data_IF_410824841570
#
_entry.id   IF_410824841570
#
_cell.length_a   1.000
_cell.length_b   1.000
_cell.length_c   1.000
_cell.angle_alpha   90.00
_cell.angle_beta   90.00
_cell.angle_gamma   90.00
#
_symmetry.space_group_name_H-M   'P 1'
#
loop_
_entity.id
_entity.type
_entity.pdbx_description
1 polymer ?
#
# COMPACT_ATOMS: atom_id res chain seq x y z
N UNK A 1 9.59 4.46 8.22
CA UNK A 1 7.99 5.16 7.90
C UNK A 1 7.26 3.59 7.35
N UNK A 2 8.00 2.86 6.37
CA UNK A 2 7.18 1.81 6.18
C UNK A 2 6.25 1.23 7.23
N UNK A 3 7.48 0.92 8.14
CA UNK A 3 7.61 0.06 9.24
C UNK A 3 6.53 0.23 10.49
N UNK A 4 5.92 1.63 10.24
CA UNK A 4 5.01 2.57 11.62
C UNK A 4 3.38 2.53 10.94
N UNK A 5 3.61 2.49 9.99
CA UNK A 5 2.21 2.09 8.67
C UNK A 5 1.06 1.70 9.86
N UNK A 6 1.32 0.15 9.49
CA UNK A 6 0.16 -0.57 9.99
C UNK A 6 0.02 -0.54 11.53
N UNK A 7 0.97 0.19 12.48
CA UNK A 7 0.90 0.40 14.31
C UNK A 7 -0.18 1.32 14.02
N UNK A 8 0.11 2.75 13.24
CA UNK A 8 -0.48 3.93 13.06
C UNK A 8 -2.22 3.11 12.74
N UNK A 9 -2.48 2.52 11.79
CA UNK A 9 -3.77 2.36 11.28
C UNK A 9 -4.46 1.89 12.56
N UNK A 10 -3.62 0.91 13.45
CA UNK A 10 -4.11 0.16 14.18
C UNK A 10 -4.78 1.03 15.41
N UNK A 11 -3.91 2.30 15.28
CA UNK A 11 -4.09 3.12 16.61
C UNK A 11 -4.93 3.73 16.47
N UNK A 12 -5.05 4.58 15.19
CA UNK A 12 -6.05 5.70 14.86
C UNK A 12 -7.68 4.56 14.82
N UNK A 13 -7.61 3.65 14.47
CA UNK A 13 -9.35 3.01 14.22
C UNK A 13 -9.47 2.16 15.29
N UNK A 14 -8.56 1.82 16.81
CA UNK A 14 -8.60 1.66 17.84
C UNK A 14 -9.99 1.40 18.61
N UNK A 15 -11.17 0.56 18.69
CA UNK A 15 -12.34 0.88 19.78
C UNK A 15 -13.45 1.13 19.05
N UNK A 16 -13.14 1.75 17.68
CA UNK A 16 -14.10 2.21 16.45
C UNK A 16 -15.17 0.47 16.63
N UNK A 17 -15.90 0.89 16.21
CA UNK A 17 -17.00 -0.45 15.56
C UNK A 17 -17.16 -0.86 14.36
N UNK A 18 -16.74 -1.72 13.70
CA UNK A 18 -16.73 -2.84 12.31
C UNK A 18 -17.28 -1.92 11.42
N UNK A 19 -18.86 -1.90 11.50
CA UNK A 19 -19.99 -0.91 11.20
C UNK A 19 -19.32 0.48 10.72
N UNK A 20 -18.66 1.18 11.71
CA UNK A 20 -18.26 2.59 11.09
C UNK A 20 -17.09 2.43 10.41
N UNK A 21 -16.29 1.25 10.16
CA UNK A 21 -14.98 1.06 9.72
C UNK A 21 -15.51 1.18 8.02
N UNK A 22 -16.58 0.86 7.45
CA UNK A 22 -17.14 0.37 6.08
C UNK A 22 -17.94 1.35 5.86
N UNK A 23 -18.23 2.49 6.76
CA UNK A 23 -19.20 3.30 6.48
C UNK A 23 -18.84 4.57 5.93
N UNK A 24 -18.68 5.05 4.96
CA UNK A 24 -18.57 6.25 4.13
C UNK A 24 -18.36 7.85 5.38
N UNK A 25 -17.97 8.61 5.26
CA UNK A 25 -18.09 9.79 6.32
C UNK A 25 -19.15 10.66 5.44
N UNK A 26 -19.13 10.10 4.28
CA UNK A 26 -20.42 11.30 3.16
C UNK A 26 -20.47 10.10 2.18
N UNK A 27 -21.71 10.46 1.43
CA UNK A 27 -22.11 9.79 0.47
C UNK A 27 -20.97 10.31 -0.52
N UNK A 28 -20.47 8.91 -1.49
CA UNK A 28 -19.62 9.41 -2.32
C UNK A 28 -18.29 9.26 -1.97
N UNK A 29 -17.88 9.16 -0.86
CA UNK A 29 -16.27 9.29 0.07
C UNK A 29 -15.61 8.01 -0.06
N UNK A 30 -14.92 7.31 0.19
CA UNK A 30 -14.02 6.32 0.80
C UNK A 30 -14.71 5.99 2.41
N UNK A 31 -14.90 5.00 2.39
CA UNK A 31 -14.42 4.80 4.12
C UNK A 31 -13.31 3.82 4.27
N UNK A 32 -12.47 4.11 5.56
CA UNK A 32 -12.22 3.18 5.75
C UNK A 32 -11.47 2.54 5.62
N UNK A 33 -12.51 1.33 5.06
CA UNK A 33 -12.00 0.07 4.50
C UNK A 33 -12.12 0.45 2.95
N UNK A 34 -12.43 1.26 2.58
CA UNK A 34 -11.91 1.96 1.05
C UNK A 34 -10.62 2.09 0.68
N UNK A 35 -9.97 3.03 1.78
CA UNK A 35 -8.57 3.50 1.70
C UNK A 35 -7.61 2.35 2.03
N UNK A 36 -7.76 1.60 3.37
CA UNK A 36 -7.21 0.54 3.76
C UNK A 36 -6.78 -0.80 2.36
N UNK A 37 -7.95 -0.91 1.46
CA UNK A 37 -8.09 -1.72 0.28
C UNK A 37 -7.16 -1.31 -0.65
N UNK A 38 -7.03 0.19 -0.74
CA UNK A 38 -6.30 1.03 -1.64
C UNK A 38 -4.74 0.83 -1.30
N UNK A 39 -4.27 1.06 -0.10
CA UNK A 39 -3.11 1.29 0.42
C UNK A 39 -2.31 -0.77 -0.07
N UNK A 40 -3.52 -1.53 0.41
CA UNK A 40 -3.13 -3.22 0.27
C UNK A 40 -2.57 -2.94 -1.35
N UNK A 41 -3.46 -2.55 -2.25
CA UNK A 41 -3.69 -2.89 -3.43
C UNK A 41 -1.96 -2.27 -4.33
N UNK A 42 -1.66 -1.13 -3.45
CA UNK A 42 -0.10 -0.42 -3.72
C UNK A 42 0.65 -1.32 -3.31
N UNK A 43 1.12 -1.45 -1.89
CA UNK A 43 1.35 -2.23 -1.34
C UNK A 43 1.70 -3.63 -1.71
N UNK A 44 1.02 -4.58 -2.51
CA UNK A 44 0.84 -5.45 -3.68
C UNK A 44 1.52 -4.92 -4.68
N UNK A 45 1.36 -4.56 -5.69
CA UNK A 45 1.66 -3.55 -6.93
C UNK A 45 3.15 -3.47 -6.78
N UNK A 46 3.60 -2.54 -5.85
CA UNK A 46 4.92 -1.86 -5.49
C UNK A 46 5.92 -2.64 -5.36
N UNK A 47 4.93 -3.69 -4.09
CA UNK A 47 6.30 -4.88 -3.50
C UNK A 47 6.81 -5.64 -4.81
N UNK A 48 5.57 -6.47 -5.02
CA UNK A 48 6.28 -7.29 -6.41
C UNK A 48 6.94 -6.66 -7.52
N UNK A 49 6.66 -5.30 -7.73
CA UNK A 49 7.93 -4.99 -8.31
C UNK A 49 9.99 -5.09 -7.95
N UNK A 50 9.56 -4.37 -7.00
CA UNK A 50 10.85 -4.55 -5.77
C UNK A 50 11.05 -5.98 -5.84
N UNK A 51 10.31 -7.49 -5.36
CA UNK A 51 10.74 -8.44 -5.50
C UNK A 51 11.41 -9.02 -6.83
N UNK A 52 10.87 -8.57 -8.43
CA UNK A 52 10.65 -8.92 -9.53
C UNK A 52 12.51 -8.28 -10.12
N UNK A 53 12.52 -7.07 -9.96
CA UNK A 53 13.77 -6.60 -9.52
C UNK A 53 15.22 -7.12 -8.77
N UNK A 54 14.48 -7.54 -7.66
CA UNK A 54 15.37 -8.39 -6.82
C UNK A 54 15.72 -9.90 -7.16
N UNK A 55 14.78 -10.61 -8.14
CA UNK A 55 15.35 -12.02 -8.12
C UNK A 55 15.74 -12.04 -10.00
N UNK A 56 16.02 -11.11 -10.04
CA UNK A 56 15.99 -11.16 -11.66
C UNK A 56 17.02 -9.71 -12.31
N UNK A 57 17.97 -9.95 -13.49
CA UNK A 57 18.73 -8.79 -13.71
C UNK A 57 17.66 -8.34 -14.92
N UNK A 58 17.85 -6.74 -14.10
CA UNK A 58 16.84 -5.87 -15.27
C UNK A 58 15.98 -6.32 -15.77
N UNK A 59 14.36 -6.44 -14.85
CA UNK A 59 13.57 -7.20 -15.43
C UNK A 59 12.57 -6.28 -16.12
N UNK A 60 11.65 -6.61 -17.23
CA UNK A 60 11.00 -5.34 -18.39
C UNK A 60 9.21 -6.08 -16.98
N UNK A 61 9.11 -4.13 -16.23
CA UNK A 61 7.62 -4.76 -15.74
C UNK A 61 6.56 -3.79 -16.35
N UNK A 62 5.40 -4.64 -16.40
CA UNK A 62 4.63 -3.33 -17.21
C UNK A 62 3.83 -2.64 -16.30
N UNK A 63 3.24 -1.51 -15.88
CA UNK A 63 2.66 -0.46 -14.88
C UNK A 63 1.25 -0.99 -15.44
N UNK A 64 0.55 -1.20 -14.16
CA UNK A 64 -0.56 -1.40 -13.75
C UNK A 64 -0.93 0.14 -13.01
N UNK A 65 -2.21 0.14 -13.11
CA UNK A 65 -3.17 1.10 -11.92
C UNK A 65 -3.67 0.46 -10.96
N UNK A 66 -3.60 0.86 -9.99
CA UNK A 66 -3.87 0.75 -8.63
C UNK A 66 -5.89 0.29 -8.48
N UNK A 67 -6.45 1.02 -9.74
CA UNK A 67 -7.64 0.62 -9.97
C UNK A 67 -7.89 -0.43 -10.36
N UNK A 68 -6.94 -1.00 -11.59
CA UNK A 68 -7.50 -2.60 -12.38
C UNK A 68 -7.08 -3.26 -11.10
N UNK A 69 -6.12 -3.44 -10.42
CA UNK A 69 -5.18 -4.14 -9.69
C UNK A 69 -6.60 -4.67 -8.10
N UNK A 70 -7.02 -3.45 -7.78
CA UNK A 70 -7.65 -3.52 -6.94
C UNK A 70 -8.85 -4.64 -7.12
N UNK A 71 -9.77 -4.27 -8.31
CA UNK A 71 -10.63 -5.13 -9.04
C UNK A 71 -10.39 -6.68 -9.09
N UNK A 72 -8.94 -7.40 -9.13
CA UNK A 72 -9.01 -8.69 -9.38
C UNK A 72 -8.97 -8.85 -7.77
N UNK A 73 -8.73 -8.34 -6.51
CA UNK A 73 -8.80 -8.65 -5.35
C UNK A 73 -10.35 -8.48 -4.79
N UNK A 74 -10.34 -9.42 -3.39
CA UNK A 74 -11.83 -8.98 -2.49
C UNK A 74 -11.08 -8.09 -1.39
N UNK A 75 -10.23 -7.21 -1.49
CA UNK A 75 -10.06 -6.23 -0.71
C UNK A 75 -11.04 -5.59 -0.27
N UNK A 76 -11.70 -5.24 -0.99
CA UNK A 76 -13.16 -3.74 -0.52
C UNK A 76 -14.10 -4.25 0.25
N UNK A 77 -14.22 -5.77 0.00
CA UNK A 77 -15.31 -6.57 0.72
C UNK A 77 -14.46 -7.11 1.91
N UNK A 78 -13.79 -7.27 2.47
CA UNK A 78 -13.28 -7.63 3.09
C UNK A 78 -13.30 -6.79 4.60
N UNK A 79 -13.71 -7.44 5.81
CA UNK A 79 -13.70 -6.43 7.14
C UNK A 79 -12.41 -5.75 7.29
N UNK A 80 -12.35 -4.36 7.78
CA UNK A 80 -11.54 -3.85 8.32
C UNK A 80 -10.42 -4.36 9.18
N UNK A 81 -10.70 -5.02 10.51
CA UNK A 81 -9.31 -5.82 11.21
C UNK A 81 -8.94 -6.95 10.43
N UNK A 82 -9.53 -7.92 9.85
CA UNK A 82 -9.07 -8.59 8.95
C UNK A 82 -8.01 -8.52 8.02
N UNK A 83 -8.47 -7.56 7.21
CA UNK A 83 -7.97 -6.59 6.15
C UNK A 83 -6.44 -5.72 6.58
N UNK A 84 -6.50 -5.36 7.84
CA UNK A 84 -5.45 -4.79 8.36
C UNK A 84 -4.65 -5.59 9.15
N UNK A 85 -4.89 -6.84 9.22
CA UNK A 85 -3.94 -7.97 9.82
C UNK A 85 -3.27 -8.19 8.74
N UNK A 86 -3.88 -8.88 7.58
CA UNK A 86 -3.12 -8.67 6.29
C UNK A 86 -2.29 -8.10 5.54
N UNK A 87 -2.37 -6.71 5.91
CA UNK A 87 -1.64 -5.03 5.24
C UNK A 87 -0.58 -5.71 6.19
N UNK A 88 -0.36 -5.69 7.42
CA UNK A 88 0.58 -5.68 8.65
C UNK A 88 1.50 -7.08 8.26
N UNK A 89 0.75 -8.08 7.84
CA UNK A 89 1.82 -9.23 7.62
C UNK A 89 2.92 -8.90 6.73
N UNK A 90 2.01 -8.37 5.43
CA UNK A 90 2.39 -8.43 4.17
C UNK A 90 3.61 -7.53 4.31
N UNK A 91 3.65 -6.39 5.31
CA UNK A 91 4.53 -5.19 5.46
C UNK A 91 5.99 -5.80 6.09
N UNK A 92 5.37 -6.47 7.11
CA UNK A 92 6.63 -7.64 7.91
C UNK A 92 7.35 -8.15 6.53
N UNK A 93 6.63 -8.67 5.59
CA UNK A 93 7.39 -9.43 4.40
C UNK A 93 8.55 -8.61 3.58
N UNK A 94 7.58 -7.61 3.38
CA UNK A 94 8.08 -6.33 2.28
C UNK A 94 9.93 -5.70 3.64
N UNK A 95 9.66 -5.22 4.52
CA UNK A 95 10.85 -5.20 5.64
C UNK A 95 11.97 -5.95 5.43
N UNK A 96 10.93 -7.66 5.80
CA UNK A 96 12.35 -8.32 5.62
C UNK A 96 12.79 -8.88 4.11
N UNK A 97 12.47 -8.25 2.97
CA UNK A 97 13.04 -8.39 2.14
C UNK A 97 14.12 -6.83 1.92
N UNK A 98 13.84 -5.69 2.46
CA UNK A 98 14.32 -4.19 2.42
C UNK A 98 15.38 -4.26 3.58
N UNK A 99 15.35 -4.69 4.50
CA UNK A 99 16.54 -4.27 5.97
C UNK A 99 17.16 -4.90 5.24
N UNK A 100 18.18 -6.43 4.86
CA UNK A 100 18.33 -6.67 4.58
C UNK A 100 19.59 -5.63 3.50
N UNK A 101 19.19 -5.63 2.50
CA UNK A 101 19.71 -4.53 1.14
C UNK A 101 21.02 -3.93 1.21
N UNK A 102 21.96 -4.46 0.37
CA UNK A 102 23.29 -3.29 0.84
C UNK A 102 23.06 -2.45 -0.39
N UNK A 103 23.80 -1.51 -0.22
CA UNK A 103 23.50 -0.22 -1.03
C UNK A 103 23.27 -0.37 -2.42
N UNK A 104 24.28 -1.05 -2.86
CA UNK A 104 23.67 -1.42 -4.17
C UNK A 104 22.67 -1.95 -4.41
N UNK A 105 22.13 -3.12 -3.89
CA UNK A 105 20.95 -3.28 -3.95
C UNK A 105 19.81 -2.23 -4.58
N UNK A 106 19.86 -1.23 -3.83
CA UNK A 106 18.83 -0.16 -3.68
C UNK A 106 18.71 0.77 -5.05
N UNK A 107 19.69 0.61 -5.89
CA UNK A 107 20.29 0.77 -7.33
C UNK A 107 19.47 0.02 -8.49
N UNK A 108 19.11 -1.19 -7.81
CA UNK A 108 18.39 -2.12 -8.74
C UNK A 108 17.48 -1.47 -9.53
N UNK A 109 17.34 -2.04 -10.98
CA UNK A 109 16.46 -1.23 -11.72
C UNK A 109 15.70 -2.45 -12.37
N UNK A 110 14.23 -1.99 -12.96
CA UNK A 110 13.70 -2.33 -13.97
C UNK A 110 13.34 -1.40 -15.36
N UNK A 111 13.09 -2.11 -16.45
CA UNK A 111 12.62 -1.34 -17.62
C UNK A 111 10.65 -1.65 -17.42
N UNK A 112 10.37 0.38 -17.22
CA UNK A 112 8.81 -0.13 -16.90
C UNK A 112 8.11 0.39 -18.11
N UNK A 113 7.24 -0.53 -18.84
CA UNK A 113 6.52 0.31 -20.08
C UNK A 113 4.62 0.22 -19.56
N UNK A 114 3.98 0.48 -20.44
CA UNK A 114 2.67 1.01 -20.39
C UNK A 114 2.27 2.52 -19.54
N UNK A 115 3.50 3.48 -19.63
CA UNK A 115 3.57 4.92 -18.59
C UNK A 115 3.89 6.07 -19.99
N UNK A 116 3.65 5.48 -21.36
CA UNK A 116 4.55 6.03 -22.66
C UNK A 116 5.80 5.47 -22.90
N UNK A 117 6.89 6.33 -22.76
CA UNK A 117 8.06 5.87 -23.11
C UNK A 117 8.78 4.76 -22.27
N UNK A 118 9.38 3.72 -22.28
CA UNK A 118 10.11 3.00 -21.35
C UNK A 118 10.77 3.86 -20.58
N UNK A 119 10.45 3.46 -19.38
CA UNK A 119 11.60 4.20 -18.28
C UNK A 119 12.00 3.21 -17.25
N UNK A 120 13.48 3.94 -16.55
CA UNK A 120 13.35 3.15 -15.43
C UNK A 120 13.21 3.38 -14.09
N UNK A 121 12.98 2.12 -13.27
CA UNK A 121 12.80 2.84 -12.17
C UNK A 121 13.58 1.71 -11.41
N UNK A 122 14.10 2.26 -9.82
CA UNK A 122 14.63 1.25 -9.11
C UNK A 122 13.78 0.53 -7.62
N UNK A 123 14.60 -0.32 -7.15
CA UNK A 123 13.61 -0.62 -5.87
C UNK A 123 13.97 0.43 -5.18
N UNK A 124 14.50 1.95 -4.92
CA UNK A 124 14.19 2.84 -3.77
C UNK A 124 13.54 4.05 -4.55
N UNK A 125 13.00 3.60 -5.81
CA UNK A 125 11.82 4.82 -6.03
C UNK A 125 10.65 3.76 -5.84
N UNK A 126 10.65 2.85 -5.62
CA UNK A 126 9.51 2.28 -5.77
C UNK A 126 9.23 2.20 -3.80
N UNK A 127 10.09 1.72 -2.96
CA UNK A 127 10.18 2.19 -1.65
C UNK A 127 9.46 3.33 -1.20
N UNK A 128 10.15 4.33 -1.91
CA UNK A 128 10.37 5.79 -1.42
C UNK A 128 8.58 6.14 -1.86
N UNK A 129 8.08 5.91 -3.05
CA UNK A 129 6.94 5.86 -3.62
C UNK A 129 5.39 5.57 -2.18
N UNK A 130 5.82 3.73 -2.09
CA UNK A 130 5.22 3.69 -0.92
C UNK A 130 5.07 4.81 0.18
N UNK A 131 6.47 4.57 0.72
CA UNK A 131 6.05 6.17 2.19
C UNK A 131 5.39 7.07 1.65
N UNK A 132 5.94 7.98 0.97
CA UNK A 132 5.01 9.11 0.35
C UNK A 132 4.03 8.88 0.23
N UNK A 133 3.48 7.79 -0.62
CA UNK A 133 1.70 7.41 -1.09
C UNK A 133 1.11 7.35 0.03
N UNK A 134 1.44 6.71 1.36
CA UNK A 134 0.45 6.52 2.45
C UNK A 134 0.68 7.14 3.50
N UNK A 135 1.61 8.22 3.66
CA UNK A 135 1.46 9.21 4.39
C UNK A 135 -0.13 10.50 4.47
N UNK A 136 -0.31 10.91 3.29
CA UNK A 136 -2.12 11.20 3.08
C UNK A 136 -2.86 10.33 3.28
N UNK A 137 -2.84 9.43 3.16
CA UNK A 137 -3.58 8.11 3.26
C UNK A 137 -4.34 7.70 4.66
N UNK A 138 -3.03 8.03 5.60
CA UNK A 138 -2.87 8.10 7.14
C UNK A 138 -3.96 8.99 7.61
N UNK A 139 -3.21 10.33 6.84
CA UNK A 139 -3.94 11.35 7.22
C UNK A 139 -5.50 11.27 7.01
N UNK A 140 -5.68 10.79 5.65
CA UNK A 140 -7.19 10.34 5.31
C UNK A 140 -8.20 9.67 6.14
N UNK A 141 -7.43 8.52 6.95
CA UNK A 141 -8.44 7.74 7.50
C UNK A 141 -8.07 8.39 9.01
N UNK A 142 -7.28 8.92 9.65
CA UNK A 142 -7.74 10.47 10.40
C UNK A 142 -8.62 11.00 10.57
N UNK A 143 -9.05 11.59 9.43
CA UNK A 143 -9.85 12.18 9.17
C UNK A 143 -11.54 11.56 9.28
N UNK A 144 -11.55 10.94 8.49
CA UNK A 144 -12.52 9.43 8.65
C UNK A 144 -13.02 8.96 10.07
N UNK A 145 -11.95 8.99 10.65
CA UNK A 145 -12.15 8.27 12.30
C UNK A 145 -12.50 9.42 13.12
N UNK A 146 -12.30 10.85 12.61
CA UNK A 146 -12.58 11.80 13.48
C UNK A 146 -13.84 12.29 13.36
N UNK A 147 -14.58 11.99 11.82
CA UNK A 147 -16.06 12.24 11.37
C UNK A 147 -17.12 11.27 12.19
N UNK A 148 -16.06 10.57 12.29
CA UNK A 148 -17.51 9.21 12.71
C UNK A 148 -17.47 9.37 14.78
N UNK A 149 -16.47 9.76 15.05
CA UNK A 149 -16.72 10.12 16.47
C UNK A 149 -17.03 11.34 17.21
N UNK A 150 -17.86 12.03 15.93
CA UNK A 150 -18.84 13.63 16.37
C UNK A 150 -20.02 12.95 16.38
#
# INVERSE_FOLDING_TARGET
>A
MLAATPSRLADLTEGLPAAQLVEPPKPGEWSARDVLAHLRACSDMWGKAIAEILSEERPTIKAVNPTTWIKQTDYCEQEFKPSLEAFTAQRAELLAVLKPLAPDDWSRAATVTGVGKPLERTVYTYAHWLANHERPHIKQIERIVNTMQM
#
